data_IF_240464372726
#
_entry.id   IF_240464372726
#
_cell.length_a   1.000
_cell.length_b   1.000
_cell.length_c   1.000
_cell.angle_alpha   90.00
_cell.angle_beta   90.00
_cell.angle_gamma   90.00
#
_symmetry.space_group_name_H-M   'P 1'
#
loop_
_entity.id
_entity.type
_entity.pdbx_description
1 polymer ?
#
# COMPACT_ATOMS: atom_id res chain seq x y z
N UNK A 1 -6.08 27.97 9.61
CA UNK A 1 -4.76 27.50 9.37
C UNK A 1 -5.13 26.86 7.83
N UNK A 2 -4.75 27.85 7.24
CA UNK A 2 -4.82 28.18 5.37
C UNK A 2 -4.46 26.61 4.96
N UNK A 3 -4.96 25.81 4.46
CA UNK A 3 -4.71 24.62 3.92
C UNK A 3 -4.50 25.27 2.55
N UNK A 4 -2.75 24.97 1.91
CA UNK A 4 -2.73 25.66 0.75
C UNK A 4 -3.40 24.15 -0.05
N UNK A 5 -4.96 24.82 -0.86
CA UNK A 5 -5.75 23.56 -1.34
C UNK A 5 -4.45 23.70 -3.19
N UNK A 6 -3.08 24.24 -3.43
CA UNK A 6 -2.61 24.12 -4.76
C UNK A 6 -1.43 23.11 -5.03
N UNK A 7 -1.41 22.25 -4.00
CA UNK A 7 -0.48 20.83 -4.18
C UNK A 7 -0.73 20.11 -5.59
N UNK A 8 -0.45 20.16 -6.32
CA UNK A 8 -0.52 19.02 -7.34
C UNK A 8 -0.10 17.49 -6.70
N UNK A 9 -1.18 16.74 -6.70
CA UNK A 9 -1.38 15.30 -5.62
C UNK A 9 -0.27 14.45 -5.84
N UNK A 10 0.86 14.35 -7.08
CA UNK A 10 1.73 14.34 -7.19
C UNK A 10 2.86 14.81 -7.52
N UNK A 11 3.80 14.86 -6.29
CA UNK A 11 4.65 15.94 -6.24
C UNK A 11 6.01 14.76 -7.39
N UNK A 12 6.87 15.49 -7.97
CA UNK A 12 8.25 15.34 -8.61
C UNK A 12 8.86 14.36 -7.48
N UNK A 13 8.87 14.48 -6.52
CA UNK A 13 9.63 13.76 -5.36
C UNK A 13 8.96 12.07 -5.36
N UNK A 14 7.89 12.03 -5.78
CA UNK A 14 7.14 10.69 -5.44
C UNK A 14 6.79 10.32 -6.90
N UNK A 15 7.04 10.79 -7.72
CA UNK A 15 7.19 9.85 -9.22
C UNK A 15 8.59 9.19 -9.44
N UNK A 16 10.01 9.86 -9.05
CA UNK A 16 11.24 9.59 -8.73
C UNK A 16 11.39 8.32 -7.98
N UNK A 17 10.22 8.21 -6.22
CA UNK A 17 10.22 6.83 -6.14
C UNK A 17 9.31 5.72 -7.09
N UNK A 18 9.22 6.09 -8.34
CA UNK A 18 8.61 4.62 -9.01
C UNK A 18 9.67 3.91 -9.19
N UNK A 19 10.72 4.44 -9.52
CA UNK A 19 11.80 3.41 -10.27
C UNK A 19 12.88 2.51 -8.89
N UNK A 20 12.41 3.39 -7.95
CA UNK A 20 13.34 2.73 -6.52
C UNK A 20 12.47 1.83 -6.50
N UNK A 21 10.63 1.90 -5.86
CA UNK A 21 10.02 0.62 -5.63
C UNK A 21 10.42 -0.38 -6.86
N UNK A 22 9.49 -0.01 -7.97
CA UNK A 22 9.95 -1.19 -9.46
C UNK A 22 11.37 -1.86 -8.97
N UNK A 23 12.77 -1.80 -8.57
CA UNK A 23 13.94 -1.61 -8.56
C UNK A 23 13.83 -2.79 -7.33
N UNK A 24 12.76 -2.61 -6.12
CA UNK A 24 12.80 -3.04 -5.20
C UNK A 24 12.38 -4.57 -4.92
N UNK A 25 11.01 -4.48 -5.66
CA UNK A 25 10.29 -5.38 -5.82
C UNK A 25 10.48 -6.64 -6.84
N UNK A 26 11.54 -5.93 -7.90
CA UNK A 26 11.93 -7.30 -9.06
C UNK A 26 13.19 -7.76 -8.10
N UNK A 27 13.92 -7.13 -7.23
CA UNK A 27 14.83 -7.80 -6.42
C UNK A 27 14.01 -8.52 -5.37
N UNK A 28 13.56 -8.45 -4.67
CA UNK A 28 12.46 -9.37 -3.84
C UNK A 28 11.74 -10.65 -4.99
N UNK A 29 11.45 -10.35 -6.05
CA UNK A 29 10.97 -11.49 -6.71
C UNK A 29 11.84 -12.00 -7.36
N UNK A 30 13.26 -11.77 -7.73
CA UNK A 30 14.41 -12.51 -8.21
C UNK A 30 15.11 -13.34 -7.19
N UNK A 31 15.11 -13.04 -5.68
CA UNK A 31 15.73 -13.43 -4.72
C UNK A 31 14.85 -13.79 -3.66
N UNK A 32 13.72 -14.48 -4.35
CA UNK A 32 12.77 -15.04 -3.51
C UNK A 32 13.10 -15.81 -2.31
N UNK A 33 14.16 -16.73 -2.98
CA UNK A 33 14.94 -17.88 -2.01
C UNK A 33 15.30 -16.97 -0.32
N UNK A 34 15.58 -16.20 -0.34
CA UNK A 34 16.23 -14.66 0.61
C UNK A 34 15.13 -14.35 1.09
N UNK A 35 14.12 -13.62 0.47
CA UNK A 35 12.91 -12.71 0.92
C UNK A 35 11.88 -13.74 1.70
N UNK A 36 12.01 -15.16 1.09
CA UNK A 36 11.04 -16.00 1.46
C UNK A 36 9.91 -15.71 2.78
N UNK A 37 10.53 -15.11 3.54
CA UNK A 37 10.33 -14.97 5.13
C UNK A 37 9.77 -13.76 5.18
N UNK A 38 10.17 -12.78 4.30
CA UNK A 38 9.87 -11.43 4.94
C UNK A 38 8.69 -10.83 4.23
N UNK A 39 8.49 -12.01 2.46
CA UNK A 39 6.91 -11.43 1.88
C UNK A 39 5.94 -12.36 2.34
N UNK A 40 4.60 -12.14 2.70
CA UNK A 40 3.60 -12.21 2.88
C UNK A 40 2.69 -13.37 1.51
N UNK A 41 3.40 -13.86 0.61
CA UNK A 41 3.06 -14.20 -0.64
C UNK A 41 2.98 -15.87 -0.40
N UNK A 42 3.91 -16.21 0.97
CA UNK A 42 3.22 -17.62 1.41
C UNK A 42 1.94 -17.65 1.92
N UNK A 43 1.36 -16.57 2.30
CA UNK A 43 0.14 -16.52 2.83
C UNK A 43 -0.92 -16.52 1.63
N UNK A 44 -0.77 -16.52 0.78
CA UNK A 44 -1.61 -16.32 -0.55
C UNK A 44 -2.26 -18.15 -0.31
N UNK A 45 -3.51 -18.36 -0.73
CA UNK A 45 -3.78 -19.66 -0.19
C UNK A 45 -4.47 -20.33 1.43
N UNK A 46 -4.19 -18.84 2.41
CA UNK A 46 -4.52 -19.54 3.55
C UNK A 46 -5.50 -18.58 4.50
N UNK A 47 -5.70 -18.77 5.53
CA UNK A 47 -7.05 -17.54 5.88
C UNK A 47 -6.34 -16.24 6.30
N UNK A 48 -7.37 -15.34 6.40
CA UNK A 48 -7.17 -14.31 6.06
C UNK A 48 -6.59 -13.68 7.65
N UNK A 49 -5.53 -13.32 7.96
CA UNK A 49 -4.96 -13.16 9.27
C UNK A 49 -4.48 -11.26 9.25
N UNK A 50 -4.81 -10.79 9.95
CA UNK A 50 -4.58 -9.41 10.32
C UNK A 50 -4.18 -9.24 12.02
N UNK A 51 -2.94 -8.14 12.13
CA UNK A 51 -2.15 -8.56 13.36
C UNK A 51 -3.12 -7.50 14.26
N UNK A 52 -3.83 -7.76 15.73
CA UNK A 52 -4.64 -7.24 16.39
C UNK A 52 -5.99 -7.08 16.01
N UNK A 53 -6.72 -7.71 14.89
CA UNK A 53 -7.73 -7.44 14.88
C UNK A 53 -8.34 -8.83 13.95
N UNK A 54 -9.69 -9.85 14.65
CA UNK A 54 -9.57 -10.62 14.17
C UNK A 54 -10.54 -10.59 13.04
N UNK A 55 -9.91 -10.45 11.97
CA UNK A 55 -10.82 -10.64 10.10
C UNK A 55 -11.48 -11.33 9.63
N UNK A 56 -11.35 -12.65 9.94
CA UNK A 56 -12.10 -13.98 9.82
C UNK A 56 -13.42 -13.28 10.61
N UNK A 57 -13.90 -13.34 11.66
CA UNK A 57 -15.03 -13.47 12.46
C UNK A 57 -15.55 -11.89 12.10
N UNK A 58 -15.02 -11.21 11.77
CA UNK A 58 -15.50 -9.38 11.15
C UNK A 58 -16.04 -9.97 10.05
N UNK A 59 -15.67 -10.28 8.79
CA UNK A 59 -15.98 -10.71 8.20
C UNK A 59 -17.18 -12.00 7.79
N UNK A 60 -17.13 -12.82 8.60
CA UNK A 60 -18.31 -13.48 8.83
C UNK A 60 -19.73 -12.77 8.77
N UNK A 61 -19.48 -11.35 9.27
CA UNK A 61 -20.93 -10.78 9.61
C UNK A 61 -21.67 -10.45 8.20
N UNK A 62 -20.73 -10.85 6.90
CA UNK A 62 -21.53 -10.09 5.63
C UNK A 62 -21.40 -11.21 4.51
N UNK A 63 -23.17 -11.51 4.29
CA UNK A 63 -23.39 -12.63 3.11
C UNK A 63 -22.12 -12.67 2.04
N UNK A 64 -21.62 -11.54 1.48
CA UNK A 64 -20.61 -11.68 0.89
C UNK A 64 -19.69 -10.12 1.12
N UNK A 65 -18.88 -10.49 1.80
CA UNK A 65 -17.45 -9.87 1.86
C UNK A 65 -16.58 -9.30 0.86
N UNK A 66 -16.26 -8.39 0.72
CA UNK A 66 -14.95 -7.51 -0.51
C UNK A 66 -14.05 -7.04 0.27
N UNK A 67 -13.10 -7.49 0.01
CA UNK A 67 -12.07 -7.04 0.71
C UNK A 67 -11.28 -6.23 -0.59
N UNK A 68 -10.06 -5.59 -0.12
CA UNK A 68 -9.60 -4.81 -0.62
C UNK A 68 -8.09 -4.04 -0.19
N UNK A 69 -6.99 -5.00 -0.76
CA UNK A 69 -5.91 -4.94 -0.40
C UNK A 69 -5.17 -3.19 -0.93
N UNK A 70 -4.94 -2.44 -0.07
CA UNK A 70 -4.42 -1.50 -1.43
C UNK A 70 -3.40 -0.57 -0.59
N UNK A 71 -2.36 -0.34 -1.99
CA UNK A 71 -0.78 -0.58 -1.45
C UNK A 71 -0.28 -2.06 -1.27
N UNK A 72 -0.96 -3.06 -2.02
CA UNK A 72 -0.77 -4.43 -1.93
C UNK A 72 1.31 -4.65 -2.17
N UNK A 73 1.67 -3.72 -2.78
CA UNK A 73 2.68 -4.46 -3.75
C UNK A 73 2.30 -5.62 -4.16
N UNK A 74 3.51 -6.32 -4.08
CA UNK A 74 2.68 -7.82 -4.38
C UNK A 74 3.17 -8.73 -3.42
N UNK A 75 3.33 -8.17 -2.02
CA UNK A 75 3.44 -8.84 -0.79
C UNK A 75 2.14 -10.27 -0.84
N UNK A 76 0.54 -10.03 -0.99
CA UNK A 76 -0.04 -11.10 -1.04
C UNK A 76 -0.16 -11.73 0.37
N UNK A 77 0.15 -10.47 1.31
CA UNK A 77 0.20 -10.74 3.08
C UNK A 77 -0.90 -11.32 3.70
N UNK A 78 -2.12 -11.03 3.38
CA UNK A 78 -3.25 -11.00 4.30
C UNK A 78 -4.02 -12.37 4.17
N UNK A 79 -3.57 -13.27 3.38
CA UNK A 79 -4.32 -14.66 3.18
C UNK A 79 -6.07 -14.19 2.36
N UNK A 80 -6.00 -15.26 1.60
CA UNK A 80 -7.65 -15.02 0.64
C UNK A 80 -8.80 -15.78 1.10
N UNK A 81 -8.80 -16.57 1.97
CA UNK A 81 -9.67 -17.46 2.49
C UNK A 81 -10.44 -16.99 3.85
N UNK A 82 -11.34 -17.00 3.81
CA UNK A 82 -12.04 -17.03 5.60
C UNK A 82 -12.13 -18.34 5.83
N UNK A 83 -12.58 -18.77 7.31
CA UNK A 83 -12.97 -19.75 7.66
C UNK A 83 -14.41 -20.24 8.31
N UNK A 84 -15.04 -20.86 7.73
CA UNK A 84 -16.38 -20.92 7.97
C UNK A 84 -16.73 -22.56 8.64
N UNK A 85 -17.40 -22.31 9.45
CA UNK A 85 -17.64 -24.30 10.22
C UNK A 85 -16.56 -25.58 9.68
N UNK A 86 -15.04 -24.96 9.71
CA UNK A 86 -14.19 -25.29 9.65
C UNK A 86 -13.44 -25.63 8.59
N UNK A 87 -14.44 -25.16 6.98
CA UNK A 87 -14.01 -24.95 6.19
C UNK A 87 -13.50 -23.86 5.46
N UNK A 88 -12.37 -23.68 4.45
CA UNK A 88 -11.90 -22.49 3.93
C UNK A 88 -12.66 -22.22 2.86
N UNK A 89 -12.60 -21.68 2.97
CA UNK A 89 -13.72 -20.62 1.78
C UNK A 89 -12.90 -19.19 1.48
N UNK A 90 -12.90 -19.49 -0.28
CA UNK A 90 -12.45 -18.07 -1.01
C UNK A 90 -12.93 -16.44 -0.86
N UNK A 91 -12.30 -15.44 -0.29
CA UNK A 91 -12.85 -14.54 -0.63
C UNK A 91 -12.89 -13.67 -1.65
N UNK A 92 -14.03 -12.84 -1.85
CA UNK A 92 -13.89 -11.34 -3.05
C UNK A 92 -12.75 -10.80 -2.39
N UNK A 93 -11.48 -10.65 -2.86
CA UNK A 93 -10.15 -10.06 -2.76
C UNK A 93 -9.63 -9.39 -3.88
N UNK A 94 -9.82 -8.25 -3.68
CA UNK A 94 -8.90 -7.04 -5.09
C UNK A 94 -7.90 -6.34 -4.18
N UNK A 95 -6.88 -6.78 -4.75
CA UNK A 95 -4.98 -6.25 -4.93
C UNK A 95 -5.27 -5.00 -5.51
N UNK A 96 -4.88 -3.71 -4.85
CA UNK A 96 -5.05 -2.68 -5.92
C UNK A 96 -3.07 -1.66 -5.51
N UNK A 97 -2.96 -1.25 -6.46
CA UNK A 97 -1.48 -0.72 -6.44
C UNK A 97 -1.40 0.03 -7.65
N UNK A 98 -0.87 1.50 -7.28
CA UNK A 98 -1.09 2.59 -8.55
C UNK A 98 0.44 2.22 -9.36
N UNK A 99 1.47 0.37 -8.96
CA UNK A 99 2.24 0.40 -9.79
C UNK A 99 1.57 -0.98 -10.68
N UNK A 100 0.21 -1.22 -10.16
CA UNK A 100 -0.25 -2.31 -11.22
C UNK A 100 0.25 -3.39 -12.61
N UNK A 101 0.50 -2.37 -13.28
CA UNK A 101 0.90 -2.75 -14.26
C UNK A 101 2.68 -3.19 -14.47
N UNK A 102 3.92 -2.87 -13.95
CA UNK A 102 4.48 -3.24 -13.36
C UNK A 102 4.92 -4.28 -12.98
N UNK A 103 4.23 -4.68 -11.73
CA UNK A 103 3.81 -5.47 -10.82
C UNK A 103 3.49 -6.54 -11.17
N UNK A 104 2.14 -6.59 -12.39
CA UNK A 104 1.54 -7.53 -13.11
C UNK A 104 2.85 -8.28 -13.92
N UNK A 105 3.80 -7.46 -14.81
CA UNK A 105 4.59 -7.51 -15.78
C UNK A 105 6.13 -8.76 -14.99
N UNK A 106 6.31 -8.42 -13.80
CA UNK A 106 7.44 -9.08 -12.68
C UNK A 106 6.60 -10.78 -12.34
N UNK A 107 5.47 -9.84 -11.87
CA UNK A 107 4.43 -11.60 -11.98
C UNK A 107 4.37 -12.57 -12.46
N UNK A 108 4.04 -12.23 -14.23
CA UNK A 108 3.84 -12.52 -15.54
C UNK A 108 5.48 -13.48 -15.37
N UNK A 109 6.38 -13.04 -14.95
CA UNK A 109 7.68 -13.61 -15.71
C UNK A 109 8.14 -14.64 -14.50
N UNK A 110 7.51 -14.61 -13.06
CA UNK A 110 7.91 -14.97 -11.90
C UNK A 110 7.64 -16.56 -12.21
N UNK A 111 6.41 -16.70 -13.24
CA UNK A 111 5.71 -17.95 -13.17
C UNK A 111 4.87 -18.98 -11.87
N UNK A 112 4.42 -17.58 -11.12
CA UNK A 112 3.96 -17.78 -10.02
C UNK A 112 2.17 -17.78 -10.42
N UNK A 113 1.30 -18.36 -10.48
CA UNK A 113 -0.29 -18.62 -9.92
C UNK A 113 -0.74 -17.48 -9.10
N UNK A 114 -0.41 -15.98 -9.55
CA UNK A 114 -1.36 -15.02 -8.27
C UNK A 114 -2.11 -14.42 -9.18
N UNK A 115 -3.07 -13.75 -8.42
CA UNK A 115 -3.78 -12.83 -9.00
C UNK A 115 -3.15 -11.60 -9.53
N UNK A 116 -3.58 -10.93 -10.21
CA UNK A 116 -3.50 -9.95 -11.04
C UNK A 116 -3.78 -8.70 -9.79
N UNK A 117 -3.17 -7.75 -10.18
CA UNK A 117 -2.86 -6.65 -9.15
C UNK A 117 -3.87 -5.84 -10.06
N UNK A 118 -4.74 -5.18 -9.33
CA UNK A 118 -5.63 -4.07 -10.03
C UNK A 118 -4.99 -2.77 -10.13
N UNK A 119 -5.16 -1.48 -11.22
CA UNK A 119 -4.69 -0.81 -10.74
C UNK A 119 -5.48 0.51 -9.75
N UNK A 120 -5.14 1.18 -8.91
CA UNK A 120 -5.80 2.27 -8.25
C UNK A 120 -5.01 2.55 -7.00
N UNK A 121 -5.54 4.18 -6.39
CA UNK A 121 -4.74 4.93 -5.53
C UNK A 121 -5.35 4.87 -4.16
N UNK A 122 -5.16 5.10 -3.12
CA UNK A 122 -5.28 5.27 -1.83
C UNK A 122 -6.42 6.86 -2.01
N UNK A 123 -5.86 7.70 -2.34
CA UNK A 123 -6.12 9.25 -2.58
C UNK A 123 -7.38 9.08 -3.73
N UNK A 124 -7.57 8.28 -4.15
CA UNK A 124 -9.00 8.34 -5.34
C UNK A 124 -9.46 7.31 -5.58
N UNK A 125 -9.64 6.56 -4.10
CA UNK A 125 -10.13 4.98 -3.79
C UNK A 125 -11.63 4.91 -4.10
N UNK A 126 -12.41 6.03 -4.03
CA UNK A 126 -13.71 5.68 -4.27
C UNK A 126 -14.35 6.17 -5.61
N UNK A 127 -13.65 6.05 -6.37
CA UNK A 127 -13.72 6.36 -8.06
C UNK A 127 -13.17 4.30 -8.81
N UNK A 128 -12.01 4.23 -8.02
CA UNK A 128 -12.17 2.57 -8.40
C UNK A 128 -13.11 1.67 -7.27
N UNK A 129 -13.75 2.08 -6.27
CA UNK A 129 -14.62 1.23 -5.48
C UNK A 129 -16.27 1.20 -6.05
N UNK A 130 -16.46 0.95 -6.88
CA UNK A 130 -17.51 1.01 -7.22
C UNK A 130 -18.97 1.00 -6.05
N UNK A 131 -19.88 1.47 -5.87
CA UNK A 131 -20.96 1.06 -4.72
C UNK A 131 -20.70 1.39 -3.59
N UNK A 132 -19.35 1.78 -2.90
CA UNK A 132 -19.33 1.84 -1.57
C UNK A 132 -19.81 0.47 -1.06
N UNK A 133 -19.07 -0.80 -1.59
CA UNK A 133 -19.19 -2.05 -1.28
C UNK A 133 -17.87 -2.87 -0.28
N UNK A 134 -16.84 -1.82 -0.25
CA UNK A 134 -16.22 -2.62 0.58
C UNK A 134 -16.51 -3.21 2.00
N UNK A 135 -16.28 -4.09 2.55
CA UNK A 135 -16.52 -4.65 3.25
C UNK A 135 -15.16 -4.64 4.26
N UNK A 136 -14.15 -4.67 4.08
CA UNK A 136 -12.87 -4.40 4.77
C UNK A 136 -11.58 -3.72 3.57
N UNK A 137 -10.99 -2.80 4.41
CA UNK A 137 -10.09 -2.17 3.30
C UNK A 137 -8.76 -2.50 4.38
N UNK A 138 -7.40 -2.71 3.63
CA UNK A 138 -6.31 -2.84 4.44
C UNK A 138 -5.23 -2.06 3.71
N UNK A 139 -4.53 -1.58 4.58
CA UNK A 139 -3.47 -0.21 3.66
C UNK A 139 -2.30 -1.04 5.00
N UNK A 140 -1.01 -1.65 4.10
CA UNK A 140 -0.11 -2.14 5.45
C UNK A 140 0.98 -1.71 4.37
N UNK A 141 1.52 -0.75 5.70
CA UNK A 141 2.69 -0.30 5.04
C UNK A 141 3.08 0.26 3.63
N UNK A 142 2.04 1.18 3.02
CA UNK A 142 1.77 1.47 1.78
C UNK A 142 1.42 3.08 2.09
N UNK A 143 0.87 3.80 3.24
CA UNK A 143 0.22 5.26 3.63
C UNK A 143 1.16 6.18 3.65
N UNK A 144 2.32 5.76 4.29
CA UNK A 144 3.21 6.44 4.03
C UNK A 144 4.09 7.02 2.60
N UNK A 145 3.67 5.90 1.76
CA UNK A 145 3.95 6.28 0.51
C UNK A 145 3.26 7.35 -0.45
N UNK A 146 2.17 7.19 0.44
CA UNK A 146 0.66 8.03 -0.23
C UNK A 146 1.37 9.59 -0.49
N UNK A 147 0.51 10.01 -1.55
CA UNK A 147 1.37 11.43 -2.06
C UNK A 147 0.41 12.41 -0.42
N UNK A 148 -0.88 11.95 -0.34
CA UNK A 148 -1.99 12.86 0.55
C UNK A 148 -2.32 11.54 1.85
N UNK A 149 -1.66 11.18 2.83
CA UNK A 149 -2.20 9.92 3.40
C UNK A 149 -3.34 10.38 3.87
N UNK A 150 -3.77 11.30 4.55
CA UNK A 150 -4.88 11.86 5.35
C UNK A 150 -5.94 11.43 4.13
N UNK A 151 -6.25 11.99 2.99
CA UNK A 151 -6.93 11.76 1.94
C UNK A 151 -7.07 10.43 1.48
N UNK A 152 -6.27 9.85 1.46
CA UNK A 152 -6.37 8.22 1.19
C UNK A 152 -7.00 7.41 2.68
N UNK A 153 -6.87 8.07 3.57
CA UNK A 153 -8.05 7.10 4.81
C UNK A 153 -9.51 7.92 4.52
N UNK A 154 -9.50 9.34 4.23
CA UNK A 154 -11.05 9.54 4.19
C UNK A 154 -11.71 8.41 2.85
N UNK A 155 -11.00 8.76 1.99
CA UNK A 155 -11.46 7.88 0.21
C UNK A 155 -11.86 6.46 0.91
N UNK A 156 -10.86 6.20 1.65
CA UNK A 156 -11.04 4.31 1.64
C UNK A 156 -12.50 4.40 3.11
N UNK A 157 -13.04 5.21 3.82
CA UNK A 157 -14.37 5.65 4.15
C UNK A 157 -15.36 5.29 3.86
N UNK A 158 -14.72 6.00 2.75
CA UNK A 158 -16.24 6.73 1.99
C UNK A 158 -16.28 5.65 1.26
N UNK A 159 -15.47 4.53 0.52
CA UNK A 159 -15.70 3.32 -0.08
C UNK A 159 -16.03 2.52 0.60
N UNK A 160 -16.47 2.53 2.19
CA UNK A 160 -16.73 1.73 3.02
C UNK A 160 -18.16 1.14 2.69
N UNK A 161 -18.73 0.12 2.95
CA UNK A 161 -20.28 -0.33 3.37
C UNK A 161 -20.53 0.35 4.95
N UNK A 162 -21.75 0.48 4.79
CA UNK A 162 -22.41 0.19 6.33
C UNK A 162 -22.03 -0.82 7.04
N UNK A 163 -21.02 -0.68 8.25
CA UNK A 163 -20.06 -1.35 9.03
C UNK A 163 -18.96 -1.90 8.77
N UNK A 164 -18.31 -1.73 7.69
CA UNK A 164 -17.16 -1.67 7.24
C UNK A 164 -15.75 -1.38 7.75
N UNK A 165 -15.16 -1.93 8.00
CA UNK A 165 -13.71 -1.47 8.52
C UNK A 165 -12.45 -0.94 7.17
N UNK A 166 -12.04 -0.26 7.75
CA UNK A 166 -10.77 0.36 7.71
C UNK A 166 -9.48 0.04 8.18
N UNK A 167 -8.51 -0.89 7.89
CA UNK A 167 -7.30 -1.54 8.95
C UNK A 167 -6.38 -0.89 8.42
N UNK A 168 -4.98 -0.26 8.98
CA UNK A 168 -3.78 0.32 8.76
C UNK A 168 -2.55 -0.41 9.90
N UNK A 169 -1.72 -0.98 9.22
CA UNK A 169 -0.60 -1.40 9.58
C UNK A 169 0.71 -1.13 9.47
N UNK A 170 1.23 -0.53 10.01
CA UNK A 170 2.83 0.57 9.76
C UNK A 170 3.47 0.54 11.01
N UNK A 171 4.93 0.89 10.10
CA UNK A 171 6.18 0.65 10.76
C UNK A 171 5.99 2.44 11.45
N UNK A 172 6.54 2.68 13.03
CA UNK A 172 6.47 4.03 13.15
C UNK A 172 7.24 5.01 12.42
N UNK A 173 7.15 6.12 11.84
CA UNK A 173 7.69 7.13 11.06
C UNK A 173 8.90 6.07 10.37
N UNK A 174 8.81 5.48 9.68
CA UNK A 174 9.65 5.17 8.40
C UNK A 174 10.04 6.39 7.68
N UNK A 175 9.45 7.07 7.04
CA UNK A 175 9.60 8.63 6.40
C UNK A 175 11.45 9.15 7.41
N UNK A 176 11.18 8.83 8.42
CA UNK A 176 12.76 9.28 9.68
C UNK A 176 13.41 9.31 9.08
N UNK A 177 13.29 7.60 8.99
CA UNK A 177 14.04 6.59 9.45
C UNK A 177 14.92 6.33 7.72
N UNK A 178 14.21 6.48 6.69
CA UNK A 178 14.42 6.39 5.25
C UNK A 178 15.01 7.66 4.67
N UNK A 179 14.86 8.36 5.64
CA UNK A 179 15.55 10.27 5.37
C UNK A 179 14.55 10.60 4.23
N UNK A 180 13.15 10.71 3.93
CA UNK A 180 12.40 11.02 3.36
C UNK A 180 13.15 10.72 2.04
N UNK A 181 13.31 9.30 2.09
CA UNK A 181 13.95 9.24 0.69
C UNK A 181 12.43 8.45 -0.47
N UNK A 182 12.50 8.54 -1.66
CA UNK A 182 11.68 7.20 -2.55
C UNK A 182 10.38 7.95 -2.11
N UNK A 183 9.52 7.10 -1.63
CA UNK A 183 7.96 7.07 -1.10
C UNK A 183 7.52 7.50 0.08
N UNK A 184 8.89 7.40 1.33
CA UNK A 184 8.47 6.93 2.08
C UNK A 184 8.45 8.97 2.53
N UNK A 185 7.29 9.21 2.46
CA UNK A 185 7.23 11.08 2.19
C UNK A 185 6.57 11.15 3.86
N UNK A 186 5.94 10.56 4.27
CA UNK A 186 5.16 10.49 5.69
C UNK A 186 5.62 9.56 6.43
N UNK A 187 5.21 10.03 8.13
CA UNK A 187 5.41 9.01 9.24
C UNK A 187 3.88 8.94 9.35
N UNK A 188 3.55 7.81 10.32
CA UNK A 188 2.80 7.07 10.55
C UNK A 188 3.15 6.99 12.17
N UNK A 189 2.41 7.22 13.43
CA UNK A 189 2.67 7.07 14.94
C UNK A 189 1.27 7.00 15.36
N UNK A 190 1.07 6.13 16.76
CA UNK A 190 0.55 6.03 17.85
C UNK A 190 0.92 7.34 19.03
N UNK A 191 0.48 8.18 19.80
CA UNK A 191 0.48 8.81 21.16
C UNK A 191 -0.94 8.76 21.72
N UNK A 192 -0.70 8.21 22.86
CA UNK A 192 -1.86 7.79 23.45
C UNK A 192 -2.97 7.43 23.79
N UNK A 193 -2.85 6.54 22.29
CA UNK A 193 -4.12 5.70 21.83
C UNK A 193 -4.51 6.79 20.61
N UNK A 194 -4.14 7.53 20.19
CA UNK A 194 -3.87 8.47 18.73
C UNK A 194 -3.10 8.40 18.20
N UNK A 195 -3.59 8.20 16.68
CA UNK A 195 -3.27 7.90 15.27
C UNK A 195 -2.95 9.39 14.85
N UNK A 196 -1.39 9.48 14.69
CA UNK A 196 -0.88 10.89 13.91
C UNK A 196 -0.02 10.02 12.84
N UNK A 197 -0.37 11.18 11.57
CA UNK A 197 0.40 11.23 10.26
C UNK A 197 1.07 12.88 10.71
N UNK A 198 1.95 13.01 10.06
CA UNK A 198 3.06 13.47 10.01
C UNK A 198 4.15 13.85 9.07
N UNK A 199 4.84 14.75 8.42
CA UNK A 199 5.92 14.84 8.33
C UNK A 199 6.36 15.81 8.36
N UNK A 200 7.60 16.68 7.81
CA UNK A 200 8.61 18.00 7.91
C UNK A 200 7.53 19.62 8.12
N UNK A 201 6.79 19.27 7.20
CA UNK A 201 5.25 20.13 7.23
C UNK A 201 3.99 20.35 7.97
N UNK A 202 3.87 19.23 7.80
CA UNK A 202 2.12 19.06 8.81
C UNK A 202 2.30 17.98 9.67
N UNK A 203 1.14 18.25 10.55
CA UNK A 203 1.27 17.30 11.67
C UNK A 203 0.14 17.56 12.04
N UNK A 204 -1.01 15.67 11.83
CA UNK A 204 -2.43 15.69 11.77
C UNK A 204 -2.29 14.77 12.68
N UNK A 205 -3.41 15.42 13.26
CA UNK A 205 -4.22 14.19 14.33
C UNK A 205 -5.14 13.62 14.04
N UNK A 206 -4.90 12.41 13.18
CA UNK A 206 -6.33 11.79 12.71
C UNK A 206 -7.28 11.33 13.39
N UNK A 207 -7.04 10.89 15.06
CA UNK A 207 -8.11 10.63 15.74
C UNK A 207 -9.24 11.51 15.76
N UNK A 208 -8.72 12.59 16.15
CA UNK A 208 -9.34 14.00 15.92
C UNK A 208 -9.93 14.87 14.97
N UNK A 209 -9.08 14.07 13.78
CA UNK A 209 -9.84 14.79 12.52
C UNK A 209 -11.08 14.10 12.26
N UNK A 210 -11.42 12.85 12.55
CA UNK A 210 -12.76 12.03 12.11
C UNK A 210 -13.47 11.84 13.12
N UNK A 211 -13.00 12.27 14.51
CA UNK A 211 -14.46 12.65 15.62
C UNK A 211 -15.52 12.99 15.05
N UNK A 212 -16.68 12.40 15.40
CA UNK A 212 -17.94 12.70 15.29
C UNK A 212 -18.17 11.92 13.73
N UNK A 213 -17.12 11.36 13.21
CA UNK A 213 -17.26 10.44 11.93
C UNK A 213 -17.15 9.26 12.17
N UNK A 214 -16.18 9.10 12.48
CA UNK A 214 -15.36 7.91 12.54
C UNK A 214 -14.94 7.06 13.98
N UNK A 215 -14.85 6.05 14.35
CA UNK A 215 -14.02 5.80 15.88
C UNK A 215 -12.36 5.07 15.01
N UNK A 216 -11.41 5.58 16.03
CA UNK A 216 -10.63 5.34 15.63
C UNK A 216 -9.63 4.30 16.68
N UNK A 217 -9.66 3.25 16.98
CA UNK A 217 -8.80 2.48 17.81
C UNK A 217 -7.39 1.97 17.39
N UNK A 218 -6.52 2.91 17.88
CA UNK A 218 -5.23 2.79 17.70
C UNK A 218 -4.21 1.87 18.53
N UNK A 219 -3.55 1.03 18.69
CA UNK A 219 -2.27 0.55 19.00
C UNK A 219 -1.18 0.73 18.45
N UNK A 220 0.12 0.30 19.48
CA UNK A 220 1.46 -0.18 19.01
C UNK A 220 1.40 -1.66 19.56
N UNK A 221 1.87 -2.50 18.49
CA UNK A 221 1.80 -3.90 19.06
C UNK A 221 3.49 -3.63 19.48
N UNK A 222 3.60 -5.23 19.90
CA UNK A 222 4.81 -5.90 20.96
C UNK A 222 6.19 -5.28 19.62
N UNK A 223 6.04 -6.08 18.30
CA UNK A 223 6.60 -6.23 17.19
C UNK A 223 7.14 -4.55 16.68
N UNK A 224 6.80 -3.52 17.68
CA UNK A 224 6.80 -1.72 17.30
C UNK A 224 5.38 -1.37 16.54
N UNK A 225 4.70 -2.30 15.39
CA UNK A 225 4.10 -2.03 14.67
C UNK A 225 2.85 -0.72 15.21
N UNK A 226 2.27 -0.21 14.62
CA UNK A 226 1.13 0.85 14.74
C UNK A 226 0.21 0.14 13.65
N UNK A 227 -0.51 -0.40 14.71
CA UNK A 227 -2.54 -0.65 14.39
C UNK A 227 -3.01 0.27 14.30
N UNK A 228 -4.16 0.65 13.55
CA UNK A 228 -5.42 1.41 13.47
C UNK A 228 -6.35 0.97 12.59
N UNK A 229 -7.56 0.79 13.76
CA UNK A 229 -8.89 0.35 12.99
C UNK A 229 -9.82 1.13 13.13
N UNK A 230 -10.21 1.46 12.28
CA UNK A 230 -10.92 2.49 11.69
C UNK A 230 -12.61 2.19 11.13
N UNK A 231 -13.28 2.70 12.00
CA UNK A 231 -15.13 2.38 11.48
C UNK A 231 -16.00 3.41 11.45
N UNK A 232 -16.25 3.56 10.42
CA UNK A 232 -17.28 4.63 10.18
C UNK A 232 -18.73 4.42 11.09
N UNK A 233 -18.77 5.65 11.77
CA UNK A 233 -20.17 5.81 12.90
C UNK A 233 -21.71 5.48 12.43
N UNK A 234 -22.43 4.44 12.17
CA UNK A 234 -23.89 4.17 11.75
C UNK A 234 -24.56 5.59 11.56
N UNK A 235 -24.96 5.58 10.32
CA UNK A 235 -26.11 6.76 10.19
C UNK A 235 -24.87 8.35 9.24
N UNK A 236 -23.44 8.37 9.02
CA UNK A 236 -22.95 8.89 8.68
C UNK A 236 -22.70 8.48 7.06
N UNK A 237 -23.78 9.05 6.25
CA UNK A 237 -24.23 9.07 4.81
C UNK A 237 -23.21 10.10 4.24
N UNK A 238 -22.92 11.16 4.58
CA UNK A 238 -22.74 12.67 4.07
C UNK A 238 -20.96 12.93 5.44
N UNK A 239 -20.07 13.20 4.08
CA UNK A 239 -18.88 13.78 4.79
C UNK A 239 -19.08 14.95 5.54
N UNK A 240 -18.65 15.12 7.12
CA UNK A 240 -18.31 16.71 7.87
C UNK A 240 -17.77 17.41 6.99
N UNK A 241 -18.11 18.79 6.80
CA UNK A 241 -17.93 20.17 5.89
C UNK A 241 -15.80 19.82 6.23
N UNK A 242 -15.09 20.13 7.20
CA UNK A 242 -14.02 19.38 8.06
C UNK A 242 -13.62 18.44 6.61
N UNK A 243 -13.92 17.16 6.47
CA UNK A 243 -13.76 16.63 5.54
C UNK A 243 -13.74 16.49 3.88
N UNK A 244 -14.64 17.27 4.08
CA UNK A 244 -14.89 17.86 2.23
C UNK A 244 -13.87 18.43 1.74
N UNK A 245 -13.14 19.33 2.30
CA UNK A 245 -12.13 19.88 2.30
C UNK A 245 -10.88 18.71 1.55
N UNK A 246 -10.65 17.73 1.83
CA UNK A 246 -10.20 16.70 1.32
C UNK A 246 -10.38 16.47 0.08
N UNK A 247 -11.87 16.60 -0.46
CA UNK A 247 -12.36 15.42 -1.50
C UNK A 247 -13.14 16.10 -2.15
N UNK A 248 -12.21 16.33 -3.44
CA UNK A 248 -13.69 17.29 -4.01
C UNK A 248 -13.97 16.54 -5.22
N UNK A 249 -15.43 16.19 -5.85
CA UNK A 249 -15.43 14.79 -6.96
C UNK A 249 -14.97 15.43 -8.21
N UNK A 250 -15.53 17.04 -8.56
CA UNK A 250 -14.86 17.56 -9.86
C UNK A 250 -13.51 17.55 -9.64
N UNK A 251 -12.54 18.14 -9.09
CA UNK A 251 -11.13 18.72 -8.66
C UNK A 251 -10.19 16.87 -9.04
N UNK A 252 -11.13 16.44 -8.28
CA UNK A 252 -10.11 14.66 -8.15
C UNK A 252 -10.16 14.07 -9.66
N UNK A 253 -11.55 13.78 -10.19
CA UNK A 253 -11.91 13.41 -11.38
C UNK A 253 -10.92 13.88 -12.40
N UNK A 254 -10.25 15.47 -12.66
CA UNK A 254 -9.78 15.94 -13.38
C UNK A 254 -8.22 15.45 -12.69
N UNK A 255 -7.75 15.62 -11.54
CA UNK A 255 -6.34 15.19 -10.93
C UNK A 255 -6.23 14.06 -11.32
N UNK A 256 -7.19 13.00 -11.28
CA UNK A 256 -6.71 11.33 -11.99
C UNK A 256 -6.60 11.55 -12.84
N UNK A 257 -7.49 12.12 -13.94
CA UNK A 257 -7.18 11.84 -15.33
C UNK A 257 -5.56 12.63 -15.41
N UNK A 258 -4.67 13.77 -14.55
CA UNK A 258 -3.75 14.29 -14.75
C UNK A 258 -2.84 13.30 -14.19
N UNK A 259 -2.99 12.86 -13.54
CA UNK A 259 -2.20 12.10 -12.65
C UNK A 259 -1.94 10.09 -13.63
N UNK A 260 -2.97 9.58 -14.06
CA UNK A 260 -3.17 8.84 -15.58
C UNK A 260 -2.18 9.22 -16.46
N UNK A 261 -2.65 10.78 -17.29
CA UNK A 261 -1.39 10.53 -18.23
C UNK A 261 0.20 11.02 -17.21
N UNK A 262 0.51 11.73 -16.72
CA UNK A 262 1.96 11.74 -15.92
C UNK A 262 2.63 10.08 -15.93
N UNK A 263 1.68 9.28 -15.43
CA UNK A 263 1.79 8.32 -15.24
C UNK A 263 2.02 7.20 -16.18
N UNK A 264 1.18 7.31 -17.56
CA UNK A 264 1.59 7.24 -18.83
C UNK A 264 2.42 7.25 -19.71
N UNK A 265 3.45 8.91 -19.60
CA UNK A 265 4.12 9.18 -20.02
C UNK A 265 5.55 9.27 -18.65
N UNK A 266 5.95 9.17 -17.79
CA UNK A 266 6.99 8.70 -16.94
C UNK A 266 6.83 7.04 -17.35
N UNK A 267 6.20 5.88 -17.23
CA UNK A 267 6.49 4.93 -17.51
C UNK A 267 7.17 4.58 -18.49
N UNK A 268 6.25 5.51 -20.01
CA UNK A 268 7.19 4.87 -20.69
C UNK A 268 8.38 5.42 -21.16
N UNK A 269 9.15 6.83 -20.39
CA UNK A 269 9.96 7.11 -20.66
C UNK A 269 10.73 6.19 -19.56
N UNK A 270 10.51 5.93 -18.66
CA UNK A 270 11.38 5.27 -17.49
C UNK A 270 12.08 3.51 -18.16
N UNK A 271 11.09 3.31 -18.82
CA UNK A 271 10.77 1.97 -20.03
C UNK A 271 12.02 2.48 -20.50
N UNK A 272 11.66 3.34 -21.79
CA UNK A 272 12.93 3.47 -22.43
C UNK A 272 14.49 4.42 -21.65
N UNK A 273 14.50 4.84 -20.69
CA UNK A 273 15.80 5.16 -19.87
C UNK A 273 16.37 3.40 -19.44
N UNK A 274 15.61 2.80 -18.85
CA UNK A 274 16.19 1.37 -17.77
C UNK A 274 16.41 0.50 -19.69
N UNK A 275 15.68 0.57 -20.57
CA UNK A 275 16.08 -0.53 -21.88
C UNK A 275 17.44 0.03 -22.18
N UNK A 276 17.87 1.72 -22.44
CA UNK A 276 19.08 2.23 -22.72
C UNK A 276 20.15 2.03 -21.99
N UNK A 277 20.43 1.81 -20.52
CA UNK A 277 20.78 2.23 -19.73
C UNK A 277 21.84 1.22 -19.77
N UNK A 278 23.27 1.75 -20.08
CA UNK A 278 24.31 0.86 -19.74
C UNK A 278 24.46 -0.26 -18.29
N UNK A 279 24.40 0.70 -17.53
CA UNK A 279 24.00 0.29 -16.08
C UNK A 279 23.15 -1.16 -15.88
N UNK A 280 22.21 -0.76 -16.80
CA UNK A 280 20.69 -2.58 -16.61
C UNK A 280 21.54 -3.31 -17.08
N UNK A 281 22.55 -3.43 -18.52
CA UNK A 281 22.84 -4.15 -19.07
C UNK A 281 23.73 -5.00 -18.53
N UNK A 282 24.87 -3.92 -17.73
CA UNK A 282 26.04 -4.39 -16.88
C UNK A 282 25.64 -5.31 -16.00
N UNK A 283 24.55 -5.17 -15.02
CA UNK A 283 23.90 -5.24 -14.05
C UNK A 283 23.08 -6.62 -14.49
N UNK A 284 22.24 -6.63 -15.80
CA UNK A 284 22.02 -8.26 -15.94
C UNK A 284 22.90 -9.32 -16.39
N UNK A 285 23.98 -8.35 -17.17
CA UNK A 285 25.20 -9.55 -17.28
C UNK A 285 26.17 -10.08 -15.90
N UNK A 286 26.27 -9.07 -14.91
CA UNK A 286 26.57 -9.50 -13.83
C UNK A 286 25.95 -10.45 -13.01
N UNK A 287 24.58 -10.14 -13.00
CA UNK A 287 23.69 -10.96 -12.34
C UNK A 287 23.76 -12.78 -13.29
N UNK A 288 23.53 -12.16 -14.24
CA UNK A 288 23.62 -13.51 -15.00
C UNK A 288 24.68 -14.68 -14.49
N UNK A 289 26.29 -14.23 -14.55
CA UNK A 289 27.75 -14.78 -14.65
C UNK A 289 27.17 -15.05 -12.47
N UNK A 290 26.62 -14.29 -12.21
CA UNK A 290 25.93 -14.64 -10.56
C UNK A 290 25.87 -15.48 -10.08
N UNK A 291 24.94 -16.01 -11.03
CA UNK A 291 24.02 -16.87 -11.19
C UNK A 291 24.97 -18.64 -11.83
N UNK A 292 26.08 -18.33 -12.16
CA UNK A 292 26.61 -19.69 -12.80
C UNK A 292 27.46 -19.93 -11.29
N UNK A 293 27.63 -18.97 -10.44
CA UNK A 293 28.89 -19.04 -9.48
C UNK A 293 28.15 -20.15 -8.58
N UNK A 294 29.77 -21.08 -8.41
CA UNK A 294 29.27 -21.54 -7.40
C UNK A 294 28.25 -21.45 -5.75
N UNK A 295 27.66 -22.00 -5.04
CA UNK A 295 26.86 -21.46 -3.52
C UNK A 295 28.62 -20.77 -2.68
N UNK A 296 29.25 -21.32 -2.54
CA UNK A 296 30.44 -20.98 -1.49
C UNK A 296 31.17 -19.82 -2.15
N UNK A 297 31.01 -19.27 -3.64
CA UNK A 297 31.91 -18.02 -4.23
C UNK A 297 30.51 -17.17 -3.71
N UNK A 298 29.42 -17.18 -4.12
CA UNK A 298 28.42 -16.16 -3.98
C UNK A 298 27.96 -16.10 -2.40
N UNK A 299 28.14 -16.55 -1.76
CA UNK A 299 28.45 -15.97 -0.15
C UNK A 299 29.78 -15.16 0.27
N UNK A 300 30.41 -15.42 -0.61
CA UNK A 300 31.72 -14.58 -0.33
C UNK A 300 31.02 -13.26 -0.88
N UNK A 301 30.71 -13.19 -2.14
CA UNK A 301 30.54 -11.81 -2.88
C UNK A 301 29.67 -10.93 -2.14
N UNK A 302 28.62 -11.69 -1.55
CA UNK A 302 27.41 -10.74 -0.77
C UNK A 302 28.19 -10.80 0.34
N UNK A 303 29.27 -11.13 1.25
CA UNK A 303 29.91 -10.25 2.67
C UNK A 303 30.68 -9.14 2.11
N UNK A 304 31.12 -9.12 0.47
CA UNK A 304 31.69 -8.11 0.36
C UNK A 304 30.59 -6.91 0.14
N UNK A 305 29.75 -6.90 -0.79
CA UNK A 305 28.97 -6.16 -0.86
C UNK A 305 28.14 -5.56 0.40
N UNK A 306 28.19 -6.15 1.21
CA UNK A 306 27.69 -5.48 2.59
C UNK A 306 28.68 -4.58 3.55
N UNK A 307 30.29 -5.08 2.79
CA UNK A 307 31.02 -3.79 3.92
C UNK A 307 31.31 -3.14 2.85
N UNK A 308 30.92 -2.86 1.58
CA UNK A 308 31.39 -1.61 0.87
C UNK A 308 30.21 -0.83 0.81
#
# INVERSE_FOLDING_TARGET
>A
MEINSNQTVISGKWLDGISYEIAFWNNVYRWSHTFRGMMGWANYGSKIELEGFDANDFLLNFEQPKVYDVGCGMSYAIGDKIEKNGQLIPLDIHYVDPLAFHFNHILKKSKRQLPQIEFGMSEYLSAFIQNHDASLITIQNALDHSSAPVKGIIESLISLREGGVLYLNHHPNEAEMEKYKGFHQYNVNERNGELYIWNKNHHINVTELLDGFASVETKRMDNGHIIAIIRKKTGQNELPLQLQTYVDDKKDKGELCQVLLQFQYHNTSLLKSIRNSISFRIFDMIQFFAQMLPWSLKMKVKHLIKQA
#
